data_IF_066035860854
#
_entry.id   IF_066035860854
#
_cell.length_a   1.000
_cell.length_b   1.000
_cell.length_c   1.000
_cell.angle_alpha   90.00
_cell.angle_beta   90.00
_cell.angle_gamma   90.00
#
_symmetry.space_group_name_H-M   'P 1'
#
loop_
_entity.id
_entity.type
_entity.pdbx_description
1 polymer ?
#
# COMPACT_ATOMS: atom_id res chain seq x y z
N UNK A 1 35.39 -11.29 -11.84
CA UNK A 1 34.36 -10.65 -12.41
C UNK A 1 33.45 -10.46 -11.48
N UNK A 2 33.08 -9.04 -11.27
CA UNK A 2 31.75 -8.77 -10.35
C UNK A 2 31.12 -8.47 -11.08
N UNK A 3 29.51 -9.61 -10.49
CA UNK A 3 28.34 -9.43 -11.58
C UNK A 3 27.53 -8.55 -11.02
N UNK A 4 27.42 -7.44 -12.32
CA UNK A 4 26.71 -6.14 -11.85
C UNK A 4 25.56 -6.49 -11.17
N UNK A 5 25.24 -5.55 -10.64
CA UNK A 5 24.13 -6.50 -9.84
C UNK A 5 22.74 -6.50 -10.66
N UNK A 6 21.95 -7.17 -10.68
CA UNK A 6 20.69 -7.28 -11.46
C UNK A 6 19.48 -6.42 -10.91
N UNK A 7 19.47 -5.16 -12.05
CA UNK A 7 18.44 -3.83 -11.67
C UNK A 7 16.68 -4.59 -12.17
N UNK A 8 15.80 -4.43 -11.01
CA UNK A 8 14.62 -4.66 -11.73
C UNK A 8 13.91 -3.43 -12.17
N UNK A 9 13.63 -3.70 -13.51
CA UNK A 9 12.46 -2.56 -13.73
C UNK A 9 10.97 -2.63 -13.29
N UNK A 10 10.79 -1.40 -12.75
CA UNK A 10 9.14 -1.38 -12.09
C UNK A 10 8.29 -0.45 -12.35
N UNK A 11 8.88 0.03 -13.66
CA UNK A 11 8.13 1.21 -14.17
C UNK A 11 6.70 0.53 -14.71
N UNK A 12 6.56 -0.81 -15.12
CA UNK A 12 4.67 -1.07 -15.28
C UNK A 12 4.10 -0.64 -14.13
N UNK A 13 4.70 -1.43 -13.17
CA UNK A 13 4.01 -1.08 -12.15
C UNK A 13 3.47 0.41 -11.51
N UNK A 14 4.47 1.29 -11.59
CA UNK A 14 4.23 2.47 -11.65
C UNK A 14 3.33 3.32 -12.08
N UNK A 15 3.39 3.03 -13.45
CA UNK A 15 2.23 3.44 -14.80
C UNK A 15 0.65 2.53 -13.96
N UNK A 16 0.85 1.77 -13.74
CA UNK A 16 -0.49 1.57 -12.78
C UNK A 16 -1.00 2.01 -11.53
N UNK A 17 -0.12 2.14 -11.04
CA UNK A 17 0.40 2.86 -9.72
C UNK A 17 -0.64 4.12 -10.29
N UNK A 18 0.22 4.87 -10.77
CA UNK A 18 -0.31 6.61 -10.94
C UNK A 18 -0.10 7.30 -9.95
N UNK A 19 -1.07 7.75 -9.66
CA UNK A 19 -0.70 8.32 -8.33
C UNK A 19 -1.15 8.28 -6.95
N UNK A 20 -1.85 6.79 -6.77
CA UNK A 20 -1.59 6.22 -5.43
C UNK A 20 -0.80 5.63 -4.70
N UNK A 21 0.05 6.80 -4.46
CA UNK A 21 1.13 6.77 -3.64
C UNK A 21 1.41 6.11 -2.51
N UNK A 22 0.12 6.01 -1.79
CA UNK A 22 -0.54 5.46 -0.52
C UNK A 22 -0.92 4.21 -0.70
N UNK A 23 -0.46 3.14 0.46
CA UNK A 23 -0.87 1.76 0.98
C UNK A 23 -2.22 2.03 1.01
N UNK A 24 -2.69 3.07 1.81
CA UNK A 24 -3.74 3.58 2.20
C UNK A 24 -5.37 3.70 0.53
N UNK A 25 -4.57 3.49 -0.64
CA UNK A 25 -5.09 4.17 -1.85
C UNK A 25 -5.20 2.43 -2.13
N UNK A 26 -4.47 1.47 -2.11
CA UNK A 26 -5.07 0.18 -1.98
C UNK A 26 -6.64 -0.64 -1.93
N UNK A 27 -6.98 -1.04 -2.71
CA UNK A 27 -8.33 -2.32 -1.95
C UNK A 27 -7.73 -3.21 -1.02
N UNK A 28 -8.59 -4.16 -0.36
CA UNK A 28 -8.67 -4.89 0.00
C UNK A 28 -7.48 -5.70 -0.55
N UNK A 29 -8.55 -6.10 -1.72
CA UNK A 29 -7.53 -7.35 -2.69
C UNK A 29 -5.86 -6.83 -2.59
N UNK A 30 -5.73 -5.80 -3.31
CA UNK A 30 -4.58 -5.06 -3.57
C UNK A 30 -3.16 -5.07 -2.00
N UNK A 31 -4.24 -4.59 -0.62
CA UNK A 31 -3.77 -4.80 0.33
C UNK A 31 -3.19 -6.48 0.74
N UNK A 32 -4.09 -6.95 0.61
CA UNK A 32 -3.72 -8.80 0.91
C UNK A 32 -2.86 -9.36 0.06
N UNK A 33 -2.63 -8.77 -1.00
CA UNK A 33 -1.41 -9.34 -2.17
C UNK A 33 0.05 -8.93 -1.09
N UNK A 34 0.22 -7.25 -0.99
CA UNK A 34 1.15 -6.91 0.02
C UNK A 34 1.60 -7.58 1.05
N UNK A 35 0.44 -7.95 2.11
CA UNK A 35 0.55 -8.94 3.02
C UNK A 35 1.21 -10.21 2.78
N UNK A 36 0.74 -10.31 1.79
CA UNK A 36 1.10 -12.29 1.07
C UNK A 36 2.60 -12.13 0.90
N UNK A 37 2.88 -10.99 -0.13
CA UNK A 37 4.32 -10.84 -0.51
C UNK A 37 5.48 -10.94 0.87
N UNK A 38 4.95 -10.05 1.67
CA UNK A 38 5.59 -10.23 2.73
C UNK A 38 5.46 -11.01 4.02
N UNK A 39 4.93 -11.90 3.94
CA UNK A 39 4.37 -13.52 4.84
C UNK A 39 5.54 -14.08 3.83
N UNK A 40 5.58 -14.28 2.76
CA UNK A 40 6.07 -15.36 2.14
C UNK A 40 7.77 -14.99 2.14
N UNK A 41 8.15 -13.66 2.29
CA UNK A 41 9.55 -12.91 2.00
C UNK A 41 9.69 -13.06 3.34
N UNK A 42 9.03 -12.98 4.52
CA UNK A 42 9.92 -12.21 5.59
C UNK A 42 10.29 -13.23 6.97
N UNK A 43 9.60 -14.36 6.79
CA UNK A 43 10.01 -15.09 7.56
C UNK A 43 9.26 -14.69 9.24
N UNK A 44 9.66 -15.36 10.57
CA UNK A 44 9.41 -14.74 11.05
C UNK A 44 8.85 -13.18 11.59
N UNK A 45 9.68 -12.39 10.66
CA UNK A 45 9.76 -11.23 11.10
C UNK A 45 8.72 -10.17 10.40
N UNK A 46 7.76 -9.45 11.09
CA UNK A 46 6.56 -8.80 10.22
C UNK A 46 6.63 -7.54 9.87
N UNK A 47 7.36 -7.20 8.70
CA UNK A 47 7.69 -5.90 8.80
C UNK A 47 6.51 -4.93 7.62
N UNK A 48 6.44 -3.73 8.51
CA UNK A 48 5.70 -3.03 7.60
C UNK A 48 4.52 -2.55 6.40
N UNK A 49 3.77 -2.96 6.20
CA UNK A 49 2.64 -3.08 4.33
C UNK A 49 3.18 -1.87 4.28
N UNK A 50 2.60 -0.63 5.26
CA UNK A 50 2.88 0.53 4.73
C UNK A 50 4.21 0.77 4.07
N UNK A 51 5.19 0.64 4.33
CA UNK A 51 6.47 1.08 4.45
C UNK A 51 7.26 0.00 3.58
N UNK A 52 6.69 -1.16 2.79
CA UNK A 52 7.45 -2.16 1.89
C UNK A 52 6.53 -1.19 0.34
N UNK A 53 5.08 -1.34 0.88
CA UNK A 53 4.58 -0.40 -0.56
C UNK A 53 5.23 1.20 -0.55
N UNK A 54 5.45 1.94 0.51
CA UNK A 54 6.09 2.95 -0.15
C UNK A 54 7.54 3.11 -0.89
N UNK A 55 7.87 2.13 -0.53
CA UNK A 55 9.91 1.38 -1.19
C UNK A 55 9.47 1.42 -2.37
N UNK A 56 8.28 0.17 -2.34
CA UNK A 56 8.00 -0.16 -3.73
C UNK A 56 7.70 1.44 -4.86
N UNK A 57 6.96 1.72 -4.45
CA UNK A 57 6.09 2.87 -5.31
C UNK A 57 7.20 4.50 -5.71
N UNK A 58 8.28 3.99 -5.01
CA UNK A 58 9.12 5.51 -5.06
C UNK A 58 10.15 4.75 -5.87
N UNK A 59 10.69 3.64 -5.48
CA UNK A 59 11.25 2.80 -6.59
C UNK A 59 11.30 2.47 -7.67
N UNK A 60 11.69 3.63 -9.09
CA UNK A 60 11.07 3.19 -10.55
C UNK A 60 12.44 2.27 -11.28
N UNK A 61 13.35 1.92 -10.60
CA UNK A 61 14.27 0.86 -10.80
C UNK A 61 14.79 -0.31 -9.88
N UNK A 62 14.77 -1.04 -9.20
CA UNK A 62 14.67 -1.89 -8.05
C UNK A 62 16.15 -2.34 -7.86
N UNK A 63 16.71 -2.06 -7.00
CA UNK A 63 18.53 -2.40 -6.43
C UNK A 63 19.15 -2.24 -5.18
N UNK A 64 19.68 -2.41 -4.56
CA UNK A 64 19.99 -2.29 -2.85
C UNK A 64 20.63 -0.81 -2.94
N UNK A 65 21.13 -0.29 -3.43
CA UNK A 65 21.48 1.29 -3.46
C UNK A 65 19.79 2.00 -3.02
N UNK A 66 19.31 1.87 -4.27
CA UNK A 66 17.54 2.57 -4.52
C UNK A 66 16.74 2.08 -3.06
N UNK A 67 16.98 0.95 -3.13
CA UNK A 67 15.77 0.33 -1.74
C UNK A 67 16.36 1.15 -0.55
N UNK A 68 17.51 0.77 -0.65
CA UNK A 68 18.57 1.35 0.73
C UNK A 68 18.21 2.95 0.89
N UNK A 69 18.58 4.07 -0.09
CA UNK A 69 17.81 5.12 -0.08
C UNK A 69 16.51 5.39 0.21
N UNK A 70 15.72 4.97 -0.41
CA UNK A 70 14.16 5.19 -0.18
C UNK A 70 13.67 4.49 1.00
N UNK A 71 13.96 3.66 1.80
CA UNK A 71 14.29 3.30 3.38
C UNK A 71 14.78 4.61 4.12
N UNK A 72 15.91 4.87 3.55
CA UNK A 72 16.50 5.33 4.79
C UNK A 72 15.63 6.61 4.84
N UNK A 73 15.03 7.36 3.37
CA UNK A 73 14.27 8.41 3.25
C UNK A 73 13.03 8.02 4.42
N UNK A 74 12.54 6.81 4.44
CA UNK A 74 10.76 6.52 5.39
C UNK A 74 11.26 6.81 6.63
N UNK A 75 12.85 6.17 6.59
CA UNK A 75 12.80 6.56 8.57
C UNK A 75 12.97 8.23 8.39
N UNK A 76 13.67 8.50 8.27
CA UNK A 76 13.89 10.00 8.28
C UNK A 76 12.50 10.52 8.42
N UNK A 77 12.25 10.48 7.67
CA UNK A 77 10.34 10.99 7.74
C UNK A 77 9.70 10.09 8.62
N UNK A 78 9.48 9.61 8.99
CA UNK A 78 8.62 8.82 10.45
C UNK A 78 9.88 8.29 11.81
N UNK A 79 10.23 9.24 12.66
CA UNK A 79 10.51 9.69 13.32
C UNK A 79 10.50 8.68 14.53
N UNK A 80 11.19 7.44 14.89
CA UNK A 80 11.30 6.73 16.25
C UNK A 80 12.26 5.46 15.56
N UNK A 81 12.23 5.14 14.49
CA UNK A 81 13.41 3.84 13.94
C UNK A 81 14.79 3.93 13.37
N UNK A 82 15.67 3.13 14.07
CA UNK A 82 16.83 3.14 13.54
C UNK A 82 16.80 2.95 12.32
N UNK A 83 18.31 3.26 11.76
CA UNK A 83 18.54 3.36 10.00
C UNK A 83 18.75 1.54 9.78
N UNK A 84 18.34 1.50 8.41
CA UNK A 84 18.01 -0.04 8.13
C UNK A 84 18.95 -0.72 8.13
N UNK A 85 19.37 -1.57 9.01
CA UNK A 85 20.86 -2.28 8.66
C UNK A 85 20.83 -3.48 7.21
N UNK A 86 22.06 -3.70 6.80
CA UNK A 86 22.13 -4.40 5.36
C UNK A 86 21.27 -5.36 5.16
N UNK A 87 21.00 -6.24 6.45
CA UNK A 87 20.02 -7.38 6.47
C UNK A 87 18.24 -6.95 6.44
N UNK A 88 18.10 -5.79 6.34
CA UNK A 88 16.45 -5.24 6.03
C UNK A 88 16.72 -4.45 4.70
N UNK A 89 17.67 -4.05 4.25
CA UNK A 89 18.30 -3.76 2.82
C UNK A 89 17.68 -4.57 2.16
N UNK A 90 18.62 -5.98 2.22
CA UNK A 90 18.55 -7.48 1.38
C UNK A 90 17.08 -7.86 1.35
N UNK A 91 16.51 -7.92 2.77
CA UNK A 91 15.12 -8.28 2.65
C UNK A 91 13.91 -7.09 1.64
N UNK A 92 13.88 -6.38 2.01
CA UNK A 92 13.34 -5.45 1.29
C UNK A 92 13.20 -5.72 -0.10
N UNK A 93 14.55 -5.73 -0.74
CA UNK A 93 15.07 -5.74 -1.93
C UNK A 93 14.12 -7.09 -2.37
N UNK A 94 14.32 -8.24 -2.00
CA UNK A 94 13.83 -9.21 -2.02
C UNK A 94 11.93 -9.14 -2.15
N UNK A 95 11.88 -8.77 -0.99
CA UNK A 95 10.22 -7.93 -0.95
C UNK A 95 9.64 -6.93 -2.51
N UNK A 96 10.34 -6.70 -2.26
CA UNK A 96 10.17 -4.89 -3.33
C UNK A 96 10.14 -5.59 -4.93
N UNK A 97 10.74 -6.83 -5.05
CA UNK A 97 10.88 -7.65 -6.73
C UNK A 97 9.69 -7.86 -6.40
N UNK A 98 9.36 -8.90 -5.47
CA UNK A 98 8.41 -9.53 -6.11
C UNK A 98 6.72 -8.86 -5.57
N UNK A 99 6.49 -7.96 -4.92
CA UNK A 99 5.79 -6.79 -5.13
C UNK A 99 5.34 -6.04 -6.63
N UNK A 100 6.56 -5.67 -7.30
CA UNK A 100 6.49 -5.47 -8.65
C UNK A 100 5.77 -6.34 -9.43
N UNK A 101 5.99 -7.77 -9.54
CA UNK A 101 5.84 -8.50 -10.06
C UNK A 101 4.41 -9.03 -9.58
N UNK A 102 3.99 -9.44 -8.54
CA UNK A 102 2.92 -9.74 -7.98
C UNK A 102 1.78 -8.52 -8.46
N UNK A 103 1.74 -7.65 -8.05
CA UNK A 103 0.85 -6.11 -8.66
C UNK A 103 0.64 -5.80 -9.90
N UNK A 104 1.61 -6.20 -11.14
CA UNK A 104 1.65 -6.19 -12.39
C UNK A 104 0.23 -7.39 -12.76
N UNK A 105 1.13 -8.72 -12.39
CA UNK A 105 -0.10 -9.79 -12.40
C UNK A 105 -1.21 -10.12 -12.07
N UNK A 106 -1.56 -9.35 -10.62
CA UNK A 106 -2.95 -9.29 -10.42
C UNK A 106 -3.56 -8.11 -11.26
N UNK A 107 -2.79 -7.03 -11.37
CA UNK A 107 -3.69 -6.12 -12.54
C UNK A 107 -3.90 -6.15 -13.65
N UNK A 108 -3.40 -7.35 -14.34
CA UNK A 108 -3.55 -8.27 -15.56
C UNK A 108 -4.50 -9.02 -16.19
N UNK A 109 -4.62 -10.02 -14.19
CA UNK A 109 -5.75 -10.63 -14.18
C UNK A 109 -7.41 -10.08 -13.90
N UNK A 110 -7.15 -8.64 -14.20
CA UNK A 110 -8.50 -7.52 -13.83
C UNK A 110 -8.35 -7.41 -12.19
N UNK A 111 -7.96 -8.06 -11.31
CA UNK A 111 -7.95 -7.40 -10.24
C UNK A 111 -7.46 -5.92 -10.14
N UNK A 112 -8.74 -5.06 -9.21
CA UNK A 112 -8.52 -4.13 -9.05
C UNK A 112 -7.84 -3.35 -7.75
N UNK A 113 -6.64 -3.06 -8.14
CA UNK A 113 -5.62 -2.68 -7.10
C UNK A 113 -5.84 -1.53 -6.27
N UNK A 114 -6.33 -0.86 -6.83
CA UNK A 114 -6.59 0.68 -6.69
C UNK A 114 -8.17 1.04 -6.45
N UNK A 115 -8.10 1.88 -4.85
CA UNK A 115 -9.14 2.76 -4.88
C UNK A 115 -9.41 3.56 -6.28
N UNK A 116 -10.08 3.29 -7.33
CA UNK A 116 -10.59 4.54 -8.26
C UNK A 116 -11.79 4.78 -7.59
N UNK A 117 -11.42 6.18 -7.11
CA UNK A 117 -12.60 7.05 -6.55
C UNK A 117 -13.27 7.17 -8.14
N UNK A 118 -14.67 6.99 -8.24
CA UNK A 118 -15.13 7.07 -9.26
C UNK A 118 -16.12 8.52 -9.62
N UNK A 119 -15.98 9.27 -10.47
CA UNK A 119 -16.52 10.42 -10.76
C UNK A 119 -17.88 10.81 -9.64
N UNK A 120 -18.15 11.13 -8.93
CA UNK A 120 -19.99 11.36 -8.66
C UNK A 120 -19.58 10.30 -7.06
N UNK A 121 -18.96 9.53 -6.63
CA UNK A 121 -19.36 8.73 -5.39
C UNK A 121 -18.31 9.59 -4.41
N UNK A 122 -18.95 9.39 -3.37
CA UNK A 122 -18.46 9.92 -2.11
C UNK A 122 -17.55 8.51 -1.09
N UNK A 123 -16.39 9.08 -0.87
CA UNK A 123 -16.01 8.31 -0.27
C UNK A 123 -15.64 8.35 1.42
N UNK A 124 -15.90 7.52 2.02
CA UNK A 124 -15.48 7.80 3.51
C UNK A 124 -14.00 8.00 3.98
N UNK A 125 -13.98 9.30 4.77
CA UNK A 125 -12.69 9.17 5.48
C UNK A 125 -12.48 8.37 6.33
N UNK A 126 -11.39 7.98 6.93
CA UNK A 126 -10.42 7.10 7.84
C UNK A 126 -11.95 7.51 9.34
N UNK A 127 -12.11 8.96 9.86
CA UNK A 127 -12.99 9.72 10.80
C UNK A 127 -14.33 8.99 10.87
N UNK A 128 -15.02 8.69 9.32
CA UNK A 128 -16.03 8.85 9.00
C UNK A 128 -15.98 7.50 8.80
N UNK A 129 -15.19 6.47 8.67
CA UNK A 129 -15.31 4.96 8.56
C UNK A 129 -15.24 4.59 9.68
N UNK A 130 -14.60 4.93 10.70
CA UNK A 130 -14.37 4.79 12.17
C UNK A 130 -15.62 4.70 12.83
N UNK A 131 -16.76 5.56 12.53
CA UNK A 131 -18.05 6.00 13.00
C UNK A 131 -19.24 4.90 12.66
N UNK A 132 -19.30 4.84 11.45
CA UNK A 132 -19.98 3.80 10.91
C UNK A 132 -19.54 2.30 11.19
N UNK A 133 -18.34 2.09 11.51
CA UNK A 133 -17.86 0.81 11.93
C UNK A 133 -18.65 0.48 13.69
N UNK A 134 -17.95 1.94 14.30
CA UNK A 134 -18.70 1.99 15.64
C UNK A 134 -19.97 1.52 15.73
N UNK A 135 -21.21 2.50 14.76
CA UNK A 135 -22.02 2.47 14.73
C UNK A 135 -22.94 0.58 14.54
N UNK A 136 -22.10 0.26 13.72
CA UNK A 136 -22.44 -1.11 13.11
C UNK A 136 -22.31 -2.35 14.60
N UNK A 137 -21.15 -2.05 15.28
CA UNK A 137 -20.35 -2.59 16.09
C UNK A 137 -21.37 -2.88 17.51
N UNK A 138 -21.88 -1.34 17.73
CA UNK A 138 -23.16 -1.37 18.91
C UNK A 138 -24.83 -1.63 18.02
N UNK A 139 -24.62 -2.00 17.36
CA UNK A 139 -25.96 -3.46 17.55
C UNK A 139 -26.76 -2.21 16.56
N UNK A 140 -26.39 -1.02 15.64
CA UNK A 140 -26.76 -0.13 14.48
C UNK A 140 -28.13 -0.49 13.56
N UNK A 141 -29.32 -0.03 13.50
CA UNK A 141 -30.10 -0.87 12.17
C UNK A 141 -29.50 -0.27 11.35
N UNK A 142 -29.70 -1.24 9.77
CA UNK A 142 -29.81 -0.99 8.50
C UNK A 142 -29.89 0.63 7.96
N UNK A 143 -31.17 1.24 8.73
CA UNK A 143 -31.89 2.50 8.44
C UNK A 143 -31.20 3.73 9.01
N UNK A 144 -30.23 3.18 10.16
CA UNK A 144 -29.40 3.92 11.02
C UNK A 144 -28.40 4.28 10.56
N UNK A 145 -27.44 3.40 9.93
CA UNK A 145 -26.68 3.57 9.46
C UNK A 145 -26.84 4.22 7.68
N UNK A 146 -27.86 3.80 7.17
CA UNK A 146 -28.08 4.25 6.01
C UNK A 146 -28.35 6.04 5.59
N UNK A 147 -28.99 6.52 6.97
CA UNK A 147 -29.14 7.63 7.26
C UNK A 147 -28.10 8.50 7.41
N UNK A 148 -26.97 7.83 8.36
CA UNK A 148 -25.52 8.41 8.44
C UNK A 148 -24.81 8.65 7.73
N UNK A 149 -24.98 7.39 6.49
CA UNK A 149 -24.22 7.37 5.19
C UNK A 149 -24.56 8.72 4.34
N UNK A 150 -25.82 8.71 4.34
CA UNK A 150 -26.66 9.89 3.60
C UNK A 150 -25.98 11.27 3.99
N UNK A 151 -26.19 11.80 5.00
CA UNK A 151 -25.59 13.01 5.76
C UNK A 151 -24.19 13.23 5.25
N UNK A 152 -23.05 11.91 5.23
CA UNK A 152 -21.92 12.13 5.07
C UNK A 152 -21.85 12.26 3.58
N UNK A 153 -23.02 11.78 2.45
CA UNK A 153 -22.59 12.41 0.72
C UNK A 153 -23.21 13.40 1.17
N UNK A 154 -24.28 14.02 1.50
CA UNK A 154 -24.24 15.44 1.73
C UNK A 154 -23.73 16.46 1.87
N UNK A 155 -23.15 16.11 2.90
CA UNK A 155 -22.16 16.69 3.87
C UNK A 155 -20.79 17.31 3.17
N UNK A 156 -20.23 16.21 1.88
CA UNK A 156 -19.19 16.70 0.93
C UNK A 156 -19.31 16.83 -0.26
N UNK A 157 -21.04 17.29 -0.72
CA UNK A 157 -21.15 17.76 -1.95
C UNK A 157 -21.88 19.49 -1.58
N UNK A 158 -21.61 20.02 -0.52
CA UNK A 158 -21.42 21.46 -0.17
C UNK A 158 -20.31 21.71 -0.58
#
# INVERSE_FOLDING_TARGET
MARTPTKTDNTPFIKIAGNFKKYSDLTQEGKNIVLDVISESAGEKKYPAKKAYYVLFNCTEISKETVKYWLQRYYAENSNESAPTDSTVRKFLTITKKLSVALVDAHSRGVKLFKVAKDGMCYLSSVQKYTIDKMYNNGASAEELIIELQKIIDNNAN
#
